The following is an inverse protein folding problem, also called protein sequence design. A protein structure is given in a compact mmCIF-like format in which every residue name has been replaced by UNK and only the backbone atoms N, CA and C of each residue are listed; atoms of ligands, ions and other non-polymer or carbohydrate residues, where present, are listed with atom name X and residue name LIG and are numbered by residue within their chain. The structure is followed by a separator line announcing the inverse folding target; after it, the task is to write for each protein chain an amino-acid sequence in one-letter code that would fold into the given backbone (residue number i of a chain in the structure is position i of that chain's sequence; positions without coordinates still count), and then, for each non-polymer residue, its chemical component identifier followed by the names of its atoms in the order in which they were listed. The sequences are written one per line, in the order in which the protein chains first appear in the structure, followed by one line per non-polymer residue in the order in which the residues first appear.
data_IF_379892895936
#
_entry.id   IF_379892895936
#
_cell.length_a   1.000
_cell.length_b   1.000
_cell.length_c   1.000
_cell.angle_alpha   90.00
_cell.angle_beta   90.00
_cell.angle_gamma   90.00
#
_symmetry.space_group_name_H-M   'P 1'
#
loop_
_entity.id
_entity.type
_entity.pdbx_description
1 polymer ?
#
# COMPACT_ATOMS: atom_id res chain seq x y z
N UNK A 1 -5.41 9.34 21.69
CA UNK A 1 -6.30 9.67 20.30
C UNK A 1 -6.38 9.20 19.55
N UNK A 2 -7.03 8.05 18.92
CA UNK A 2 -7.03 6.84 17.96
C UNK A 2 -7.10 7.95 16.50
N UNK A 3 -5.98 8.84 15.82
CA UNK A 3 -6.75 9.18 14.44
C UNK A 3 -6.14 8.79 13.39
N UNK A 4 -7.00 7.57 12.67
CA UNK A 4 -7.23 6.69 12.26
C UNK A 4 -6.96 6.99 10.97
N UNK A 5 -5.68 6.41 10.09
CA UNK A 5 -6.00 5.58 8.78
C UNK A 5 -5.19 4.53 9.28
N UNK A 6 -5.33 3.67 9.10
CA UNK A 6 -5.37 2.04 8.96
C UNK A 6 -5.55 2.08 7.54
N UNK A 7 -4.80 2.05 6.94
CA UNK A 7 -5.02 1.63 5.28
C UNK A 7 -4.04 -0.24 5.47
N UNK A 8 -5.60 -0.66 5.79
CA UNK A 8 -5.34 -2.23 5.33
C UNK A 8 -6.34 -2.43 3.86
N UNK A 9 -6.74 -1.71 3.61
CA UNK A 9 -7.56 -1.24 2.68
C UNK A 9 -7.54 -0.19 1.37
N UNK A 10 -7.51 -0.34 0.09
CA UNK A 10 -7.81 0.82 -0.68
C UNK A 10 -8.90 0.79 -0.72
N UNK A 11 -9.30 2.41 -0.33
CA UNK A 11 -10.82 2.59 0.27
C UNK A 11 -12.17 2.13 -0.31
N UNK A 12 -12.70 1.32 -0.40
CA UNK A 12 -14.21 1.04 -0.24
C UNK A 12 -14.80 0.85 1.12
N UNK A 13 -15.64 1.41 1.59
CA UNK A 13 -16.08 1.58 2.77
C UNK A 13 -16.55 -0.18 3.36
N UNK A 14 -16.70 -1.14 2.54
CA UNK A 14 -16.60 -2.78 3.13
C UNK A 14 -15.73 -3.45 3.70
N UNK A 15 -14.48 -2.76 3.47
CA UNK A 15 -13.33 -4.18 4.07
C UNK A 15 -12.91 -5.42 3.19
N UNK A 16 -13.50 -5.44 1.85
CA UNK A 16 -13.05 -6.27 1.02
C UNK A 16 -12.09 -5.90 0.25
N UNK A 17 -11.14 -6.85 -0.18
CA UNK A 17 -10.64 -7.49 -1.38
C UNK A 17 -10.84 -6.33 -2.67
N UNK A 18 -10.16 -5.67 -3.45
CA UNK A 18 -10.13 -4.75 -4.85
C UNK A 18 -9.13 -5.66 -5.67
N UNK A 19 -9.86 -6.16 -6.88
CA UNK A 19 -9.53 -6.75 -7.64
C UNK A 19 -8.73 -5.59 -8.51
N UNK A 20 -7.65 -5.73 -8.62
CA UNK A 20 -7.07 -4.65 -9.40
C UNK A 20 -6.61 -5.22 -10.59
N UNK A 21 -6.24 -4.39 -11.95
CA UNK A 21 -5.83 -4.83 -12.93
C UNK A 21 -4.52 -4.76 -13.01
N UNK A 22 -2.97 -5.63 -13.35
CA UNK A 22 -2.04 -5.30 -12.89
C UNK A 22 -1.47 -4.67 -13.95
N UNK A 23 -2.19 -4.70 -15.21
CA UNK A 23 -1.76 -3.25 -16.33
C UNK A 23 -1.82 -2.22 -15.97
N UNK A 24 -2.39 -1.81 -14.82
CA UNK A 24 -2.81 -0.03 -14.42
C UNK A 24 -1.85 0.28 -13.37
N UNK A 25 -1.22 1.08 -13.90
CA UNK A 25 -0.63 1.99 -12.35
C UNK A 25 -1.90 2.23 -11.71
N UNK A 26 -1.02 2.51 -9.98
CA UNK A 26 -2.22 2.56 -9.14
C UNK A 26 -2.03 3.87 -8.27
N UNK A 27 -2.98 4.80 -8.44
CA UNK A 27 -2.71 5.76 -7.71
C UNK A 27 -3.31 6.12 -5.94
N UNK A 28 -2.67 6.49 -4.99
CA UNK A 28 -3.50 6.36 -3.78
C UNK A 28 -3.05 7.88 -3.11
N UNK A 29 -4.14 8.14 -2.39
CA UNK A 29 -4.17 9.16 -1.81
C UNK A 29 -4.44 8.80 -0.06
N UNK A 30 -3.42 9.35 0.79
CA UNK A 30 -4.10 9.10 1.80
C UNK A 30 -4.42 10.81 2.98
N UNK A 31 -5.41 10.66 3.57
CA UNK A 31 -5.97 11.74 4.02
C UNK A 31 -6.10 11.25 5.58
N UNK A 32 -5.25 12.17 6.24
CA UNK A 32 -5.74 11.96 7.63
C UNK A 32 -7.09 12.40 8.39
N UNK A 33 -7.80 12.18 8.50
CA UNK A 33 -9.35 12.07 9.11
C UNK A 33 -9.07 12.60 11.13
N UNK A 34 -9.66 13.71 11.22
CA UNK A 34 -9.05 14.28 12.54
C UNK A 34 -8.05 14.83 13.21
N UNK A 35 -7.60 14.91 13.70
CA UNK A 35 -7.00 15.94 14.78
C UNK A 35 -4.71 15.97 14.17
N UNK A 36 -4.96 15.84 13.07
CA UNK A 36 -3.50 15.46 12.23
C UNK A 36 -2.77 17.30 12.81
N UNK A 37 -2.76 18.16 13.56
CA UNK A 37 -2.52 18.85 14.04
C UNK A 37 -0.81 18.99 13.91
N UNK A 38 -0.17 17.83 14.28
CA UNK A 38 1.66 17.54 14.19
C UNK A 38 2.12 16.49 12.90
N UNK A 39 1.67 16.58 12.06
CA UNK A 39 1.79 15.47 11.42
C UNK A 39 3.48 15.96 10.58
N UNK A 40 4.52 15.08 11.20
CA UNK A 40 5.72 15.58 10.93
C UNK A 40 6.40 14.77 9.47
N UNK A 41 6.19 13.72 9.58
CA UNK A 41 6.01 12.53 8.51
C UNK A 41 4.93 11.69 8.18
N UNK A 42 4.60 11.31 6.89
CA UNK A 42 4.07 10.08 6.02
C UNK A 42 5.21 9.11 5.44
N UNK A 43 4.84 7.97 5.52
CA UNK A 43 5.59 6.89 4.66
C UNK A 43 4.74 5.52 4.58
N UNK A 44 4.74 5.75 3.40
CA UNK A 44 4.12 4.44 2.60
C UNK A 44 4.94 3.18 2.73
N UNK A 45 4.41 2.30 3.09
CA UNK A 45 4.96 0.89 3.20
C UNK A 45 4.26 -0.26 2.22
N UNK A 46 5.04 -0.89 1.40
CA UNK A 46 4.44 -1.85 0.71
C UNK A 46 4.32 -3.14 0.69
N UNK A 47 3.22 -3.90 1.00
CA UNK A 47 3.72 -5.63 1.39
C UNK A 47 3.18 -6.30 0.24
N UNK A 48 3.96 -7.56 0.45
CA UNK A 48 3.11 -8.97 -0.81
C UNK A 48 2.87 -9.37 -0.04
N UNK A 49 1.64 -10.24 -0.61
CA UNK A 49 0.44 -11.32 0.57
C UNK A 49 1.15 -12.33 -0.45
N UNK A 50 1.11 -13.46 0.53
CA UNK A 50 1.13 -14.79 0.19
C UNK A 50 -0.09 -15.55 0.91
N UNK A 51 -1.24 -15.70 0.21
CA UNK A 51 -1.86 -17.36 0.54
C UNK A 51 -1.47 -18.47 0.74
N UNK A 52 -1.82 -18.40 2.07
CA UNK A 52 -1.73 -20.40 2.38
C UNK A 52 -3.21 -20.84 2.45
N UNK A 53 -2.94 -21.49 1.40
CA UNK A 53 -4.62 -22.15 1.20
C UNK A 53 -4.95 -23.06 2.23
N UNK A 54 -4.24 -23.12 3.45
CA UNK A 54 -4.42 -24.36 4.63
C UNK A 54 -5.11 -23.49 5.82
N UNK A 55 -4.67 -22.32 5.85
CA UNK A 55 -5.14 -21.58 7.12
C UNK A 55 -6.33 -20.48 6.95
N UNK A 56 -6.91 -20.23 5.67
CA UNK A 56 -7.62 -18.96 5.13
C UNK A 56 -6.49 -17.88 5.64
N UNK A 57 -5.51 -17.74 5.98
CA UNK A 57 -4.72 -16.27 6.34
C UNK A 57 -3.97 -16.50 5.29
N UNK A 58 -4.06 -14.56 4.67
CA UNK A 58 -2.82 -13.69 4.12
C UNK A 58 -1.52 -14.22 4.58
N UNK A 59 -0.39 -14.27 4.63
CA UNK A 59 0.45 -13.97 5.30
C UNK A 59 1.17 -12.53 4.47
N UNK A 60 1.46 -11.83 5.58
CA UNK A 60 2.05 -10.37 4.73
C UNK A 60 3.71 -10.28 5.12
N UNK A 61 4.17 -9.93 3.91
CA UNK A 61 5.64 -9.69 4.01
C UNK A 61 6.64 -8.50 3.35
N UNK A 62 6.92 -7.58 4.19
CA UNK A 62 7.34 -5.88 3.45
C UNK A 62 8.10 -6.55 2.38
N UNK A 63 7.42 -5.53 1.28
CA UNK A 63 8.30 -5.87 0.01
C UNK A 63 9.93 -5.15 0.43
N UNK A 64 10.67 -5.75 0.48
CA UNK A 64 12.64 -5.27 0.38
C UNK A 64 13.11 -4.57 -0.41
N UNK A 65 12.41 -4.22 -1.60
CA UNK A 65 13.44 -3.84 -2.77
C UNK A 65 12.64 -2.40 -2.51
N UNK A 66 11.86 -1.79 -1.75
CA UNK A 66 11.21 -0.29 -2.04
C UNK A 66 11.76 0.59 -1.87
N UNK A 67 13.25 0.53 -1.15
CA UNK A 67 14.18 1.57 -1.37
C UNK A 67 14.65 1.35 -2.46
N UNK A 68 15.21 0.41 -3.22
CA UNK A 68 15.77 0.22 -4.74
C UNK A 68 14.68 0.67 -5.72
N UNK A 69 14.10 0.82 -5.31
CA UNK A 69 12.76 1.07 -6.57
C UNK A 69 12.32 2.64 -6.39
N UNK A 70 12.16 2.98 -5.43
CA UNK A 70 12.35 4.96 -4.86
C UNK A 70 12.28 5.60 -6.37
N UNK A 71 11.25 6.33 -6.81
CA UNK A 71 11.33 7.16 -7.84
C UNK A 71 11.76 6.41 -9.08
N UNK A 72 11.47 4.90 -8.87
CA UNK A 72 11.73 4.15 -10.34
C UNK A 72 9.81 3.41 -10.30
N UNK A 73 9.49 2.39 -9.05
CA UNK A 73 8.34 1.65 -9.39
C UNK A 73 7.95 2.99 -8.44
N UNK A 74 7.92 3.81 -7.44
CA UNK A 74 7.15 4.20 -6.60
C UNK A 74 7.59 5.63 -6.61
N UNK A 75 6.65 6.41 -6.36
CA UNK A 75 6.64 7.89 -6.26
C UNK A 75 5.79 8.40 -4.98
N UNK A 76 6.40 8.90 -4.69
CA UNK A 76 5.83 9.81 -3.50
C UNK A 76 5.49 9.20 -2.36
N UNK A 77 6.20 8.49 -1.94
CA UNK A 77 6.31 7.07 -0.68
C UNK A 77 6.23 8.07 0.84
N UNK A 78 6.83 9.21 0.93
CA UNK A 78 7.20 10.28 2.04
C UNK A 78 6.09 11.25 1.63
N UNK A 79 4.71 11.20 0.81
CA UNK A 79 4.03 12.11 0.76
C UNK A 79 2.44 11.14 1.07
N UNK A 80 1.47 12.38 0.98
CA UNK A 80 0.49 11.98 0.76
C UNK A 80 -0.52 11.53 -0.54
N UNK A 81 0.37 11.36 -1.56
CA UNK A 81 0.17 11.33 -3.04
C UNK A 81 1.19 10.23 -2.99
N UNK A 82 0.63 8.70 -3.43
CA UNK A 82 1.54 7.58 -3.47
C UNK A 82 1.27 7.20 -5.36
N UNK A 83 2.28 7.11 -5.69
CA UNK A 83 2.04 6.34 -6.97
C UNK A 83 2.61 5.31 -7.32
N UNK A 84 2.10 3.50 -7.49
CA UNK A 84 2.65 2.44 -7.77
C UNK A 84 2.90 2.44 -9.51
N UNK A 85 3.87 2.20 -10.30
CA UNK A 85 3.32 2.35 -11.62
C UNK A 85 3.13 0.38 -12.28
N UNK A 86 1.98 0.17 -13.20
CA UNK A 86 2.55 -1.06 -13.90
C UNK A 86 3.67 -1.92 -13.51
N UNK A 87 4.40 -1.29 -14.05
CA UNK A 87 5.75 -2.55 -13.78
C UNK A 87 6.08 -3.17 -12.74
N UNK A 88 5.94 -2.53 -11.43
CA UNK A 88 5.91 -3.20 -10.54
C UNK A 88 4.98 -4.46 -10.42
N UNK A 89 3.61 -4.95 -11.06
CA UNK A 89 2.90 -5.49 -11.07
C UNK A 89 3.40 -7.12 -12.34
N UNK A 90 3.42 -6.01 -13.31
CA UNK A 90 4.60 -6.94 -14.63
C UNK A 90 5.68 -7.69 -14.18
N UNK A 91 6.52 -6.92 -13.57
CA UNK A 91 7.59 -7.52 -13.23
C UNK A 91 7.30 -8.52 -11.95
N UNK A 92 6.06 -8.37 -11.17
CA UNK A 92 6.18 -9.44 -9.92
C UNK A 92 5.13 -10.21 -10.51
N UNK A 93 4.50 -10.98 -11.42
CA UNK A 93 3.35 -11.75 -11.65
C UNK A 93 2.99 -13.18 -10.74
N UNK A 94 4.02 -13.39 -9.94
CA UNK A 94 4.11 -14.39 -8.82
C UNK A 94 3.60 -13.88 -7.91
N UNK A 95 3.11 -12.36 -7.50
CA UNK A 95 2.60 -11.99 -6.52
C UNK A 95 1.13 -11.67 -6.43
N UNK A 96 0.39 -12.12 -5.63
CA UNK A 96 -0.98 -12.19 -6.44
C UNK A 96 -1.99 -11.03 -5.29
N UNK A 97 -1.45 -10.72 -4.11
CA UNK A 97 -2.18 -10.16 -3.21
C UNK A 97 -0.79 -8.71 -2.85
N UNK A 98 -1.58 -7.29 -2.88
CA UNK A 98 -0.44 -6.64 -2.62
C UNK A 98 -1.42 -5.48 -1.61
N UNK A 99 -0.47 -5.13 -0.68
CA UNK A 99 -0.85 -4.18 0.87
C UNK A 99 -0.29 -2.89 0.64
N UNK A 100 -0.83 -1.44 -0.05
CA UNK A 100 -0.02 0.11 0.59
C UNK A 100 -0.33 0.17 2.05
N UNK A 101 0.36 0.29 2.55
CA UNK A 101 0.00 1.11 4.12
C UNK A 101 0.95 2.37 4.37
N UNK A 102 -0.30 3.33 4.48
CA UNK A 102 0.20 4.37 5.42
C UNK A 102 0.48 4.26 6.78
N UNK A 103 1.98 4.92 7.10
CA UNK A 103 1.98 5.40 8.38
C UNK A 103 2.51 6.49 8.55
N UNK A 104 1.81 7.54 9.70
CA UNK A 104 1.66 8.93 10.06
C UNK A 104 2.92 9.03 10.98
N UNK A 105 4.11 9.89 11.41
CA UNK A 105 4.81 9.97 12.78
C UNK A 105 4.37 11.48 13.01
#
# INVERSE_FOLDING_TARGET
IVIGCVISILCVPNLEYQFVNPTTQVALFALCVETCTNLQNIKWNIYQGSDNSSSNYTQWTLFNNTVLYENIWFFGKNTSNFTAIDQLFLNNPQINLWRFEVVYT
#
